data_IF_132502670630
#
_entry.id   IF_132502670630
#
_cell.length_a   1.000
_cell.length_b   1.000
_cell.length_c   1.000
_cell.angle_alpha   90.00
_cell.angle_beta   90.00
_cell.angle_gamma   90.00
#
_symmetry.space_group_name_H-M   'P 1'
#
loop_
_entity.id
_entity.type
_entity.pdbx_description
1 polymer ?
#
# COMPACT_ATOMS: atom_id res chain seq x y z
N UNK A 1 5.10 -3.29 -14.58
CA UNK A 1 4.72 -2.68 -12.89
C UNK A 1 4.44 -1.82 -12.71
N UNK A 2 3.67 -1.18 -12.00
CA UNK A 2 2.97 0.49 -11.71
C UNK A 2 3.91 0.60 -10.77
N UNK A 3 3.97 2.40 -11.00
CA UNK A 3 4.60 3.15 -9.81
C UNK A 3 3.98 4.30 -9.81
N UNK A 4 3.41 4.06 -8.02
CA UNK A 4 2.92 5.60 -7.33
C UNK A 4 3.68 6.43 -6.49
N UNK A 5 3.10 7.54 -6.42
CA UNK A 5 3.41 8.36 -5.28
C UNK A 5 2.60 7.70 -4.09
N UNK A 6 3.15 8.42 -3.09
CA UNK A 6 2.22 7.92 -1.68
C UNK A 6 2.17 9.41 -1.27
N UNK A 7 1.00 9.34 -0.22
CA UNK A 7 0.90 10.58 0.28
C UNK A 7 0.94 10.22 2.50
N UNK A 8 1.41 10.62 3.06
CA UNK A 8 2.20 10.02 4.42
C UNK A 8 2.57 11.47 5.07
N UNK A 9 1.55 11.72 6.17
CA UNK A 9 1.75 12.74 6.84
C UNK A 9 2.17 13.66 6.38
N UNK A 10 0.94 13.90 5.51
CA UNK A 10 1.24 15.17 4.70
C UNK A 10 2.26 15.49 3.77
N UNK A 11 2.99 14.58 3.49
CA UNK A 11 4.34 14.62 2.56
C UNK A 11 4.14 13.82 1.80
N UNK A 12 4.22 13.88 0.15
CA UNK A 12 4.39 13.38 -0.88
C UNK A 12 5.89 12.49 -1.25
N UNK A 13 5.71 11.15 -1.00
CA UNK A 13 7.01 10.35 -1.01
C UNK A 13 7.36 9.50 -2.39
N UNK A 14 8.21 9.47 -3.14
CA UNK A 14 7.96 8.08 -4.78
C UNK A 14 8.52 9.39 -5.54
N UNK A 15 8.70 8.54 -6.95
CA UNK A 15 7.49 7.40 -7.29
C UNK A 15 8.20 6.01 -6.92
N UNK A 16 7.42 5.16 -6.26
CA UNK A 16 7.72 3.89 -5.85
C UNK A 16 7.07 2.56 -6.62
N UNK A 17 7.84 1.35 -6.42
CA UNK A 17 7.00 0.45 -6.89
C UNK A 17 6.39 -0.13 -5.99
N UNK A 18 5.31 -0.62 -6.66
CA UNK A 18 4.32 -1.40 -6.24
C UNK A 18 4.55 -2.53 -5.16
N UNK A 19 5.59 -3.50 -5.11
CA UNK A 19 6.25 -4.30 -4.12
C UNK A 19 6.88 -3.72 -2.92
N UNK A 20 7.29 -2.07 -3.12
CA UNK A 20 7.86 -1.79 -2.32
C UNK A 20 6.86 -0.97 -1.43
N UNK A 21 5.90 0.03 -2.01
CA UNK A 21 4.49 0.66 -0.97
C UNK A 21 3.98 -0.59 -0.27
N UNK A 22 3.28 -1.86 -0.87
CA UNK A 22 2.78 -2.95 -0.08
C UNK A 22 3.30 -3.16 0.80
N UNK A 23 4.85 -3.25 0.90
CA UNK A 23 6.00 -3.95 1.91
C UNK A 23 5.94 -2.99 3.75
N UNK A 24 5.07 -1.54 3.53
CA UNK A 24 5.33 -0.74 4.07
C UNK A 24 4.35 -0.85 5.42
N UNK A 25 4.74 -0.77 6.31
CA UNK A 25 4.30 -1.16 7.55
C UNK A 25 2.69 -0.60 8.12
N UNK A 26 2.64 1.29 7.18
CA UNK A 26 1.41 1.26 7.72
C UNK A 26 0.70 1.50 6.51
N UNK A 27 0.94 1.11 5.18
CA UNK A 27 0.31 0.85 4.26
C UNK A 27 -1.03 0.39 4.37
N UNK A 28 -2.18 0.32 3.54
CA UNK A 28 -3.57 -0.14 3.80
C UNK A 28 -4.12 0.60 2.62
N UNK A 29 -5.74 -0.17 2.17
CA UNK A 29 -6.28 0.56 1.12
C UNK A 29 -6.87 1.70 1.28
N UNK A 30 -7.01 2.65 2.60
CA UNK A 30 -7.18 4.01 2.37
C UNK A 30 -6.23 4.77 2.13
N UNK A 31 -5.16 4.42 2.10
CA UNK A 31 -3.68 5.03 1.34
C UNK A 31 -4.12 5.41 0.20
N UNK A 32 -3.61 7.03 0.09
CA UNK A 32 -3.85 7.55 -1.29
C UNK A 32 -2.31 7.37 -1.81
N UNK A 33 -2.70 6.99 -3.39
CA UNK A 33 -1.77 6.69 -4.19
C UNK A 33 -2.06 7.38 -5.46
N UNK A 34 -1.11 7.76 -6.17
CA UNK A 34 -1.51 8.75 -7.53
C UNK A 34 -0.10 8.28 -8.14
N UNK A 35 -0.55 7.46 -10.15
CA UNK A 35 -0.03 7.42 -10.82
C UNK A 35 1.51 7.76 -11.17
N UNK A 36 2.52 7.28 -11.19
CA UNK A 36 4.07 8.13 -11.92
C UNK A 36 3.30 9.22 -13.01
N UNK A 37 2.40 8.29 -14.00
CA UNK A 37 1.92 9.06 -15.49
C UNK A 37 1.26 10.31 -14.94
N UNK A 38 0.76 10.29 -13.57
CA UNK A 38 -0.57 11.11 -13.56
C UNK A 38 0.39 12.65 -12.44
N UNK A 39 -0.38 14.18 -13.06
CA UNK A 39 0.41 15.15 -12.02
C UNK A 39 -0.30 14.48 -10.49
N UNK A 40 0.64 15.29 -9.72
CA UNK A 40 0.49 15.15 -8.07
C UNK A 40 0.37 16.58 -7.71
N UNK A 41 0.21 17.17 -8.60
CA UNK A 41 -0.50 18.58 -8.01
C UNK A 41 -1.86 18.35 -8.51
N UNK A 42 -2.75 18.13 -8.61
CA UNK A 42 -4.05 17.64 -9.39
C UNK A 42 -4.71 16.68 -7.94
N UNK A 43 -5.57 17.39 -6.93
CA UNK A 43 -6.10 16.60 -5.68
C UNK A 43 -7.39 14.98 -6.77
N UNK A 44 -7.68 15.53 -7.79
CA UNK A 44 -7.92 14.37 -8.58
C UNK A 44 -7.45 13.24 -9.13
N UNK A 45 -6.04 12.98 -9.49
CA UNK A 45 -5.38 12.08 -9.05
C UNK A 45 -5.10 11.18 -8.31
N UNK A 46 -5.25 12.07 -7.00
CA UNK A 46 -5.01 10.77 -5.78
C UNK A 46 -6.36 9.80 -5.84
N UNK A 47 -6.06 8.58 -5.57
CA UNK A 47 -7.38 7.63 -5.34
C UNK A 47 -6.80 6.34 -4.16
N UNK A 48 -7.50 6.15 -3.75
CA UNK A 48 -7.24 5.14 -2.42
C UNK A 48 -6.97 3.71 -2.83
N UNK A 49 -5.42 3.13 -2.54
CA UNK A 49 -5.17 2.12 -2.59
C UNK A 49 -5.74 0.95 -3.17
N UNK A 50 -6.82 1.16 -2.76
CA UNK A 50 -8.22 -0.04 -3.22
C UNK A 50 -8.80 -0.44 -4.53
N UNK A 51 -8.49 1.00 -5.04
CA UNK A 51 -9.08 1.66 -6.24
C UNK A 51 -8.31 0.72 -7.27
N UNK A 52 -7.07 0.56 -7.45
CA UNK A 52 -5.86 -0.24 -8.17
C UNK A 52 -6.16 -1.38 -7.98
N UNK A 53 -6.30 -2.16 -9.40
CA UNK A 53 -6.45 -3.77 -9.15
C UNK A 53 -5.12 -4.83 -8.36
N UNK A 54 -4.36 -4.08 -9.69
CA UNK A 54 -2.92 -4.29 -8.98
C UNK A 54 -2.30 -4.73 -7.46
N UNK A 55 -2.77 -3.34 -6.83
CA UNK A 55 -2.80 -3.10 -5.45
C UNK A 55 -4.03 -4.13 -4.25
N UNK A 56 -5.09 -4.20 -5.19
CA UNK A 56 -5.74 -5.10 -4.60
C UNK A 56 -5.68 -5.92 -4.28
N UNK A 57 -4.62 -6.62 -5.41
CA UNK A 57 -3.94 -8.48 -5.38
C UNK A 57 -3.25 -8.67 -4.58
N UNK A 58 -2.35 -7.60 -3.75
CA UNK A 58 -1.21 -7.45 -2.75
C UNK A 58 -2.30 -7.49 -1.65
N UNK A 59 -3.05 -6.66 -1.44
CA UNK A 59 -3.89 -6.61 -0.21
C UNK A 59 -5.11 -7.77 0.06
N UNK A 60 -5.41 -8.98 -1.16
CA UNK A 60 -5.84 -9.93 -1.04
C UNK A 60 -5.60 -11.51 -0.90
N UNK A 61 -4.07 -10.80 -1.10
CA UNK A 61 -3.08 -12.20 -1.50
C UNK A 61 -3.15 -12.94 0.39
N UNK A 62 -3.20 -13.97 0.41
CA UNK A 62 -2.60 -15.35 1.12
C UNK A 62 -1.84 -14.61 2.06
N UNK A 63 -1.87 -13.84 3.08
CA UNK A 63 -1.05 -13.09 3.44
C UNK A 63 -1.20 -12.04 4.92
N UNK A 64 -1.84 -12.85 5.91
CA UNK A 64 -1.56 -12.79 7.52
C UNK A 64 -0.48 -13.56 7.59
N UNK A 65 1.24 -12.85 8.02
CA UNK A 65 1.30 -13.85 8.92
C UNK A 65 1.29 -13.68 10.21
N UNK A 66 0.80 -15.02 10.58
CA UNK A 66 -0.18 -14.30 11.96
C UNK A 66 0.30 -13.32 13.00
N UNK A 67 -0.56 -12.81 13.26
CA UNK A 67 -0.61 -12.55 14.77
C UNK A 67 -1.48 -13.16 15.73
N UNK A 68 -0.31 -14.09 15.64
CA UNK A 68 -0.05 -15.65 16.56
C UNK A 68 1.45 -15.95 16.65
N UNK A 69 1.84 -14.88 17.97
CA UNK A 69 3.32 -15.45 18.71
C UNK A 69 2.97 -16.33 20.19
N UNK A 70 3.94 -16.77 20.51
CA UNK A 70 4.19 -18.41 20.93
C UNK A 70 3.26 -18.28 22.44
N UNK A 71 2.36 -19.62 22.10
CA UNK A 71 2.06 -20.08 23.29
C UNK A 71 2.00 -21.77 23.32
N UNK A 72 3.26 -21.58 23.63
CA UNK A 72 3.79 -23.36 24.58
C UNK A 72 3.34 -23.24 25.42
N UNK A 73 2.28 -24.34 25.64
CA UNK A 73 2.23 -25.17 26.97
C UNK A 73 2.13 -26.64 26.60
N UNK A 74 2.45 -27.46 26.87
CA UNK A 74 2.39 -29.15 27.04
C UNK A 74 2.06 -29.36 27.73
N UNK A 75 0.54 -30.68 27.66
CA UNK A 75 -0.31 -31.04 29.13
C UNK A 75 -1.48 -32.23 28.18
#
# INVERSE_FOLDING_TARGET
MGRYFIQVGGKVKGPMEVEVIVGLRWFGPDSLLCPEAASTKSRHNWLRAQTFPEIRAFLRGPGTPGTDAPGQVSG
#
